data_IF_474169810440
#
_entry.id   IF_474169810440
#
_cell.length_a   1.000
_cell.length_b   1.000
_cell.length_c   1.000
_cell.angle_alpha   90.00
_cell.angle_beta   90.00
_cell.angle_gamma   90.00
#
_symmetry.space_group_name_H-M   'P 1'
#
loop_
_entity.id
_entity.type
_entity.pdbx_description
1 polymer ?
#
# COMPACT_ATOMS: atom_id res chain seq x y z
N UNK A 1 -26.74 2.08 -20.97
CA UNK A 1 -25.79 2.08 -20.26
C UNK A 1 -25.77 0.49 -20.06
N UNK A 2 -24.99 -0.78 -20.13
CA UNK A 2 -25.24 -2.25 -19.58
C UNK A 2 -24.68 -1.98 -17.89
N UNK A 3 -25.60 -2.36 -16.91
CA UNK A 3 -25.44 -2.45 -15.32
C UNK A 3 -24.25 -2.69 -15.05
N UNK A 4 -24.27 -3.62 -15.52
CA UNK A 4 -22.47 -4.98 -15.58
C UNK A 4 -20.99 -3.82 -16.00
N UNK A 5 -21.43 -3.36 -17.28
CA UNK A 5 -20.15 -2.31 -17.56
C UNK A 5 -20.25 -1.51 -16.85
N UNK A 6 -21.05 -0.66 -16.00
CA UNK A 6 -20.76 0.52 -14.85
C UNK A 6 -20.04 0.01 -13.74
N UNK A 7 -20.38 -1.37 -13.23
CA UNK A 7 -20.24 -1.98 -12.08
C UNK A 7 -18.45 -2.12 -12.17
N UNK A 8 -18.16 -2.90 -13.69
CA UNK A 8 -16.60 -2.62 -13.94
C UNK A 8 -15.62 -1.60 -13.59
N UNK A 9 -16.70 -0.76 -14.16
CA UNK A 9 -15.85 0.57 -14.58
C UNK A 9 -15.57 1.48 -13.10
N UNK A 10 -16.69 1.40 -12.24
CA UNK A 10 -16.09 1.53 -10.75
C UNK A 10 -15.54 0.55 -9.83
N UNK A 11 -15.34 -0.65 -10.49
CA UNK A 11 -14.34 -1.40 -9.78
C UNK A 11 -12.67 -0.86 -9.94
N UNK A 12 -12.81 -0.81 -11.41
CA UNK A 12 -11.44 -0.20 -12.07
C UNK A 12 -11.18 1.50 -11.50
N UNK A 13 -11.65 2.26 -11.62
CA UNK A 13 -11.48 3.06 -10.78
C UNK A 13 -11.11 3.02 -9.59
N UNK A 14 -11.94 2.46 -8.82
CA UNK A 14 -11.29 2.09 -7.57
C UNK A 14 -10.23 1.64 -6.73
N UNK A 15 -9.76 0.54 -7.78
CA UNK A 15 -8.37 0.38 -8.24
C UNK A 15 -7.34 1.36 -8.15
N UNK A 16 -7.53 1.94 -9.23
CA UNK A 16 -6.83 3.60 -9.40
C UNK A 16 -6.70 4.11 -8.61
N UNK A 17 -7.47 4.66 -7.81
CA UNK A 17 -7.80 5.09 -6.61
C UNK A 17 -7.00 4.57 -5.58
N UNK A 18 -6.98 3.26 -5.49
CA UNK A 18 -6.34 3.05 -4.34
C UNK A 18 -4.78 2.78 -4.66
N UNK A 19 -4.20 2.62 -6.10
CA UNK A 19 -2.96 3.08 -6.06
C UNK A 19 -2.59 4.49 -6.05
N UNK A 20 -3.12 5.57 -6.43
CA UNK A 20 -3.05 6.78 -6.00
C UNK A 20 -2.77 6.82 -4.53
N UNK A 21 -3.57 7.06 -3.92
CA UNK A 21 -3.58 6.61 -2.25
C UNK A 21 -1.93 5.74 -2.01
N UNK A 22 -1.59 4.95 -2.07
CA UNK A 22 -0.51 4.28 -1.95
C UNK A 22 0.62 5.10 -2.78
N UNK A 23 0.62 5.52 -4.10
CA UNK A 23 2.05 6.32 -4.28
C UNK A 23 1.69 7.69 -3.37
N UNK A 24 0.92 8.41 -3.10
CA UNK A 24 0.85 9.83 -2.28
C UNK A 24 1.38 8.96 -0.99
N UNK A 25 0.87 8.06 -0.17
CA UNK A 25 2.13 7.59 0.95
C UNK A 25 3.11 7.02 0.86
N UNK A 26 3.53 6.82 -0.18
CA UNK A 26 4.71 6.35 -0.30
C UNK A 26 5.72 6.90 -0.48
N UNK A 27 5.43 8.86 -1.40
CA UNK A 27 6.10 9.88 -1.40
C UNK A 27 6.21 10.71 -0.39
N UNK A 28 4.94 10.56 0.63
CA UNK A 28 4.71 11.48 1.81
C UNK A 28 6.06 10.30 3.21
N UNK A 29 5.73 9.17 3.21
CA UNK A 29 7.09 8.35 3.93
C UNK A 29 8.41 8.62 3.12
N UNK A 30 8.90 8.84 1.64
CA UNK A 30 10.23 9.29 1.61
C UNK A 30 10.95 10.15 2.00
N UNK A 31 9.30 11.78 1.73
CA UNK A 31 9.78 13.21 1.82
C UNK A 31 10.19 12.77 3.49
N UNK A 32 9.29 12.19 4.35
CA UNK A 32 9.34 12.04 5.97
C UNK A 32 10.64 11.82 6.42
N UNK A 33 11.11 10.37 5.99
CA UNK A 33 12.40 9.55 6.13
C UNK A 33 13.39 10.72 5.68
N UNK A 34 13.34 11.66 4.32
CA UNK A 34 14.71 12.56 4.01
C UNK A 34 14.59 14.04 5.10
N UNK A 35 13.55 14.07 5.63
CA UNK A 35 13.84 15.25 6.64
C UNK A 35 14.22 14.57 8.19
N UNK A 36 13.76 13.00 8.81
CA UNK A 36 14.22 12.90 9.33
C UNK A 36 15.68 12.42 9.67
N UNK A 37 16.31 11.97 8.43
CA UNK A 37 17.87 11.18 8.34
C UNK A 37 18.26 12.68 7.62
N UNK A 38 18.83 13.56 8.53
CA UNK A 38 19.98 14.41 8.11
C UNK A 38 21.23 14.04 8.79
N UNK A 39 20.85 12.70 9.84
CA UNK A 39 22.39 12.33 10.52
C UNK A 39 22.88 10.87 10.00
N UNK A 40 23.87 11.15 9.16
CA UNK A 40 24.81 9.12 8.79
C UNK A 40 24.27 8.34 9.27
N UNK A 41 22.76 7.48 9.07
CA UNK A 41 22.83 6.15 9.12
C UNK A 41 22.13 5.72 7.43
N UNK A 42 22.99 4.32 7.32
CA UNK A 42 23.29 3.86 6.09
C UNK A 42 21.92 3.56 5.85
N UNK A 43 21.64 3.47 4.26
CA UNK A 43 20.38 2.40 3.63
C UNK A 43 19.84 1.78 3.92
N UNK A 44 19.95 1.08 5.28
CA UNK A 44 19.16 -0.23 5.99
C UNK A 44 18.46 0.70 6.52
N UNK A 45 18.28 2.00 7.11
CA UNK A 45 17.25 2.49 8.01
C UNK A 45 16.16 2.76 6.68
N UNK A 46 16.80 3.27 5.32
CA UNK A 46 15.63 3.33 4.46
C UNK A 46 15.20 2.47 4.24
N UNK A 47 15.55 1.23 4.07
CA UNK A 47 15.13 0.17 3.17
C UNK A 47 13.83 -0.69 4.37
N UNK A 48 14.49 -0.33 5.94
CA UNK A 48 13.48 -1.02 7.03
C UNK A 48 12.24 -0.10 6.95
N UNK A 49 12.44 1.54 6.96
CA UNK A 49 11.61 2.45 7.28
C UNK A 49 10.44 2.47 6.05
N UNK A 50 10.97 2.47 4.97
CA UNK A 50 10.38 2.09 3.56
C UNK A 50 9.24 0.57 3.44
N UNK A 51 9.83 -0.78 3.66
CA UNK A 51 9.44 -1.84 4.27
C UNK A 51 8.14 -1.70 5.14
N UNK A 52 8.31 -0.94 6.36
CA UNK A 52 7.24 -0.75 7.17
C UNK A 52 5.98 -0.05 7.34
N UNK A 53 6.19 1.32 5.86
CA UNK A 53 5.41 1.89 5.32
C UNK A 53 4.57 1.07 4.96
N UNK A 54 4.37 -0.11 4.11
CA UNK A 54 3.91 -0.85 3.51
C UNK A 54 2.52 -1.27 4.45
N UNK A 55 2.75 -1.61 5.73
CA UNK A 55 1.82 -2.32 6.91
C UNK A 55 1.22 -1.25 7.06
N UNK A 56 1.94 0.15 7.50
CA UNK A 56 1.00 1.09 7.81
C UNK A 56 0.01 1.63 6.80
N UNK A 57 0.64 1.62 5.45
CA UNK A 57 -0.49 2.17 4.31
C UNK A 57 -1.55 1.25 4.34
N UNK A 58 -1.98 -0.08 4.86
CA UNK A 58 -2.93 -1.00 5.13
C UNK A 58 -3.98 -0.25 6.11
N UNK A 59 -3.70 0.31 7.48
CA UNK A 59 -4.40 0.99 8.22
C UNK A 59 -4.43 2.07 7.95
N UNK A 60 -3.84 2.69 7.63
CA UNK A 60 -4.38 4.00 6.44
C UNK A 60 -5.68 4.20 5.57
N UNK A 61 -5.19 3.26 4.77
CA UNK A 61 -6.67 3.05 3.99
C UNK A 61 -7.71 2.79 4.82
N UNK A 62 -7.80 2.23 5.44
CA UNK A 62 -8.70 1.14 6.19
C UNK A 62 -9.68 2.59 6.12
N UNK A 63 -9.88 3.90 6.80
CA UNK A 63 -10.95 5.06 6.32
C UNK A 63 -11.63 5.56 5.93
N UNK A 64 -10.25 4.97 4.56
CA UNK A 64 -11.41 5.25 2.75
C UNK A 64 -11.64 4.79 2.68
N UNK A 65 -11.86 2.87 2.68
CA UNK A 65 -12.80 2.19 2.67
C UNK A 65 -14.15 1.93 3.25
N UNK A 66 -13.88 2.75 4.73
CA UNK A 66 -15.33 2.70 5.37
C UNK A 66 -15.96 3.91 4.82
N UNK A 67 -15.67 5.04 4.70
CA UNK A 67 -16.14 6.04 3.73
C UNK A 67 -16.68 5.57 2.65
N UNK A 68 -16.21 4.92 1.87
CA UNK A 68 -16.89 4.76 0.07
C UNK A 68 -17.96 3.76 1.01
N UNK A 69 -17.80 2.71 1.26
CA UNK A 69 -19.02 2.12 2.36
C UNK A 69 -19.97 2.69 2.60
N UNK A 70 -19.54 3.84 3.70
CA UNK A 70 -21.06 4.41 4.20
C UNK A 70 -21.45 5.28 3.12
N UNK A 71 -21.04 5.56 2.00
CA UNK A 71 -21.57 6.46 0.87
C UNK A 71 -22.23 5.10 -0.62
N UNK A 72 -22.27 4.10 -0.15
CA UNK A 72 -23.40 3.18 -0.50
C UNK A 72 -22.56 2.56 -2.22
N UNK A 73 -21.11 3.14 -2.13
CA UNK A 73 -20.20 2.90 -3.51
C UNK A 73 -19.52 1.74 -2.99
N UNK A 74 -19.93 0.22 -3.05
CA UNK A 74 -19.96 -0.93 -2.70
C UNK A 74 -18.82 -1.61 -4.01
N UNK A 75 -19.18 -1.10 -5.15
CA UNK A 75 -18.15 -1.45 -6.30
C UNK A 75 -16.66 -0.94 -6.16
N UNK A 76 -16.65 0.79 -6.05
CA UNK A 76 -15.51 1.68 -5.52
C UNK A 76 -14.74 0.99 -4.53
N UNK A 77 -15.71 0.61 -3.86
CA UNK A 77 -15.29 0.14 -1.95
C UNK A 77 -13.95 -1.41 -2.69
N UNK A 78 -14.27 -1.99 -2.96
CA UNK A 78 -14.22 -3.72 -4.11
C UNK A 78 -12.95 -3.25 -4.42
N UNK A 79 -12.82 -2.29 -5.66
CA UNK A 79 -11.45 -2.22 -6.08
C UNK A 79 -10.09 -1.39 -5.29
N UNK A 80 -11.05 -0.31 -4.23
CA UNK A 80 -9.67 -0.15 -3.32
C UNK A 80 -9.01 -1.44 -2.61
N UNK A 81 -9.79 -1.69 -1.94
CA UNK A 81 -9.71 -2.92 -1.30
C UNK A 81 -8.61 -4.26 -1.95
N UNK A 82 -9.53 -4.17 -3.08
CA UNK A 82 -8.16 -5.17 -4.16
C UNK A 82 -6.56 -4.53 -4.13
N UNK A 83 -6.67 -3.36 -4.64
CA UNK A 83 -5.34 -2.27 -4.77
C UNK A 83 -4.75 -2.81 -3.33
N UNK A 84 -5.62 -2.77 -2.16
CA UNK A 84 -4.47 -2.85 -0.92
C UNK A 84 -3.97 -4.44 -0.81
N UNK A 85 -4.94 -5.04 -1.15
CA UNK A 85 -4.60 -6.49 -0.78
C UNK A 85 -3.54 -7.01 -1.67
N UNK A 86 -3.13 -6.73 -2.70
CA UNK A 86 -2.06 -6.71 -3.47
C UNK A 86 -0.86 -5.71 -3.24
N UNK A 87 -1.13 -4.88 -2.44
CA UNK A 87 -0.12 -4.08 -1.95
C UNK A 87 0.39 -4.79 -0.73
N UNK A 88 -0.58 -5.15 0.08
CA UNK A 88 0.06 -6.51 1.74
C UNK A 88 0.72 -7.60 0.89
N UNK A 89 0.22 -7.87 0.02
CA UNK A 89 0.76 -9.07 -0.16
C UNK A 89 2.45 -9.46 -0.52
N UNK A 90 2.81 -8.19 -1.80
CA UNK A 90 3.57 -7.39 -2.35
C UNK A 90 4.78 -7.53 -1.08
N UNK A 91 3.90 -6.81 0.04
CA UNK A 91 4.50 -6.07 1.09
C UNK A 91 5.58 -7.60 2.21
N UNK A 92 4.36 -8.34 2.15
CA UNK A 92 4.34 -9.61 2.57
C UNK A 92 5.69 -10.24 2.21
N UNK A 93 5.22 -10.31 1.01
CA UNK A 93 6.54 -11.36 -0.08
C UNK A 93 7.60 -10.75 0.17
N UNK A 94 7.91 -9.84 -0.20
CA UNK A 94 9.39 -8.56 0.46
C UNK A 94 10.18 -9.00 1.37
N UNK A 95 9.00 -9.27 3.19
CA UNK A 95 9.45 -9.57 4.14
C UNK A 95 9.66 -11.34 4.35
N UNK A 96 9.47 -11.68 3.60
CA UNK A 96 9.34 -13.12 3.38
C UNK A 96 10.77 -13.93 2.95
N UNK A 97 11.14 -12.74 1.53
CA UNK A 97 12.20 -13.02 0.98
C UNK A 97 13.35 -12.39 1.59
N UNK A 98 13.39 -11.11 2.19
CA UNK A 98 14.05 -10.51 3.16
C UNK A 98 14.44 -11.56 4.17
N UNK A 99 13.77 -12.28 5.25
CA UNK A 99 13.88 -13.11 6.26
C UNK A 99 14.75 -14.90 5.52
N UNK A 100 14.11 -15.30 4.52
CA UNK A 100 14.78 -16.69 3.71
C UNK A 100 15.63 -16.01 3.56
N UNK A 101 16.52 -14.78 2.90
CA UNK A 101 17.47 -14.38 2.74
C UNK A 101 19.18 -14.42 3.91
N UNK A 102 18.28 -13.85 5.05
CA UNK A 102 18.97 -13.86 5.87
C UNK A 102 19.54 -15.32 6.69
N UNK A 103 18.56 -16.55 6.14
CA UNK A 103 18.43 -17.53 6.64
C UNK A 103 20.06 -18.37 5.78
N UNK A 104 19.88 -17.94 4.85
CA UNK A 104 21.74 -18.40 3.91
C UNK A 104 22.30 -18.20 4.38
N UNK A 105 22.53 -16.63 5.02
CA UNK A 105 23.99 -15.90 4.84
C UNK A 105 24.53 -16.03 6.09
N UNK A 106 24.14 -17.41 7.03
CA UNK A 106 24.68 -17.59 8.11
C UNK A 106 25.40 -19.22 8.33
N UNK A 107 25.24 -19.99 6.60
CA UNK A 107 26.10 -20.78 6.70
C UNK A 107 27.58 -21.15 6.22
#
# INVERSE_FOLDING_TARGET
MNKKLATGIQVVLGFLLGIVLNVIVFLLGVLLSSRLLSADTSGAILFYGLSFIGAVQLIWQAPAILLLKWKGHKSLALGVILAVSITALLNATCWGLLKAGTIRIGG
#
